data_IF_551302792759
#
_entry.id   IF_551302792759
#
_cell.length_a   1.000
_cell.length_b   1.000
_cell.length_c   1.000
_cell.angle_alpha   90.00
_cell.angle_beta   90.00
_cell.angle_gamma   90.00
#
_symmetry.space_group_name_H-M   'P 1'
#
loop_
_entity.id
_entity.type
_entity.pdbx_description
1 polymer ?
#
# COMPACT_ATOMS: atom_id res chain seq x y z
N UNK A 1 -36.27 2.48 -3.65
CA UNK A 1 -34.64 2.28 -4.44
C UNK A 1 -33.66 3.08 -3.07
N UNK A 2 -32.98 2.35 -2.81
CA UNK A 2 -31.69 2.42 -1.98
C UNK A 2 -30.89 3.45 -3.21
N UNK A 3 -30.55 4.75 -2.32
CA UNK A 3 -29.75 5.99 -2.97
C UNK A 3 -28.59 5.28 -3.36
N UNK A 4 -28.16 5.20 -4.68
CA UNK A 4 -26.61 4.48 -5.05
C UNK A 4 -26.17 6.25 -5.24
N UNK A 5 -25.21 6.23 -3.76
CA UNK A 5 -24.04 7.60 -3.57
C UNK A 5 -23.21 6.92 -4.62
N UNK A 6 -23.67 7.65 -5.48
CA UNK A 6 -21.97 8.08 -6.30
C UNK A 6 -20.85 8.64 -5.71
N UNK A 7 -20.38 7.61 -5.98
CA UNK A 7 -19.05 8.50 -5.34
C UNK A 7 -18.55 9.77 -6.36
N UNK A 8 -17.83 11.00 -5.47
CA UNK A 8 -17.09 11.51 -6.31
C UNK A 8 -16.45 11.22 -7.49
N UNK A 9 -16.65 11.23 -8.83
CA UNK A 9 -16.09 11.24 -9.80
C UNK A 9 -15.63 11.99 -10.67
N UNK A 10 -13.92 11.78 -11.00
CA UNK A 10 -13.50 12.46 -11.83
C UNK A 10 -14.37 13.03 -13.03
N UNK A 11 -14.66 14.25 -12.98
CA UNK A 11 -15.11 14.96 -14.13
C UNK A 11 -14.49 15.24 -15.44
N UNK A 12 -14.19 14.28 -16.51
CA UNK A 12 -13.39 14.79 -17.79
C UNK A 12 -13.98 16.29 -18.30
N UNK A 13 -13.63 17.53 -18.53
CA UNK A 13 -13.74 18.17 -18.87
C UNK A 13 -13.38 17.86 -20.95
N UNK A 14 -13.91 19.04 -21.58
CA UNK A 14 -13.27 19.03 -22.78
C UNK A 14 -12.10 19.07 -23.57
N UNK A 15 -11.33 19.69 -22.60
CA UNK A 15 -10.31 19.70 -23.04
C UNK A 15 -9.06 18.30 -22.82
N UNK A 16 -9.36 17.15 -21.56
CA UNK A 16 -9.09 16.62 -21.33
C UNK A 16 -9.26 15.15 -22.16
N UNK A 17 -10.90 15.32 -22.57
CA UNK A 17 -11.29 14.59 -23.75
C UNK A 17 -10.78 14.65 -24.88
N UNK A 18 -10.44 15.82 -25.34
CA UNK A 18 -9.70 16.40 -26.75
C UNK A 18 -8.10 15.68 -26.59
N UNK A 19 -7.63 15.58 -25.46
CA UNK A 19 -6.41 14.98 -25.18
C UNK A 19 -6.33 13.41 -25.47
N UNK A 20 -7.52 12.58 -24.43
CA UNK A 20 -8.01 11.63 -24.81
C UNK A 20 -8.09 10.99 -26.24
N UNK A 21 -9.17 11.68 -26.67
CA UNK A 21 -9.41 11.42 -28.03
C UNK A 21 -8.14 11.41 -29.40
N UNK A 22 -7.45 12.54 -28.94
CA UNK A 22 -5.79 12.78 -30.01
C UNK A 22 -4.66 11.13 -29.46
N UNK A 23 -4.69 10.88 -28.09
CA UNK A 23 -4.01 9.75 -28.14
C UNK A 23 -4.71 8.53 -28.62
N UNK A 24 -5.69 8.12 -28.48
CA UNK A 24 -6.62 7.18 -29.36
C UNK A 24 -6.14 7.32 -30.96
N UNK A 25 -6.07 8.46 -31.54
CA UNK A 25 -5.84 8.69 -32.64
C UNK A 25 -4.14 8.23 -33.25
N UNK A 26 -3.10 8.37 -31.93
CA UNK A 26 -1.88 8.27 -32.06
C UNK A 26 -1.96 6.90 -31.82
N UNK A 27 -2.38 6.18 -30.61
CA UNK A 27 -2.15 4.39 -30.98
C UNK A 27 -3.31 4.01 -32.11
N UNK A 28 -3.84 4.12 -32.42
CA UNK A 28 -4.04 3.41 -34.14
C UNK A 28 -3.49 3.38 -35.23
N UNK A 29 -2.36 4.57 -35.41
CA UNK A 29 -1.35 4.30 -35.92
C UNK A 29 0.38 3.69 -35.65
N UNK A 30 -0.06 3.85 -33.92
CA UNK A 30 0.86 2.84 -33.19
C UNK A 30 0.98 1.60 -32.89
N UNK A 31 -0.04 0.88 -33.48
CA UNK A 31 -1.04 -0.42 -32.90
C UNK A 31 -1.78 -0.73 -33.73
N UNK A 32 -1.86 -0.98 -34.77
CA UNK A 32 -2.59 -1.21 -35.42
C UNK A 32 -3.78 -2.44 -35.78
N UNK A 33 -3.31 -3.00 -34.90
CA UNK A 33 -4.14 -4.49 -34.29
C UNK A 33 -5.14 -4.21 -33.13
N UNK A 34 -5.35 -3.31 -32.28
CA UNK A 34 -6.39 -2.86 -31.58
C UNK A 34 -6.93 -1.72 -31.94
N UNK A 35 -7.00 -1.06 -33.36
CA UNK A 35 -7.59 -0.07 -34.19
C UNK A 35 -8.94 0.21 -33.97
N UNK A 36 -9.67 -1.29 -33.54
CA UNK A 36 -11.49 -1.01 -32.92
C UNK A 36 -11.66 -0.43 -32.16
N UNK A 37 -11.13 -1.48 -30.77
CA UNK A 37 -11.15 -0.69 -29.37
C UNK A 37 -10.62 0.59 -29.57
N UNK A 38 -9.91 1.15 -29.94
CA UNK A 38 -9.64 2.72 -29.95
C UNK A 38 -10.66 3.57 -30.31
N UNK A 39 -11.35 3.19 -31.62
CA UNK A 39 -12.29 3.92 -32.12
C UNK A 39 -13.44 4.06 -31.36
N UNK A 40 -14.02 2.67 -31.04
CA UNK A 40 -14.94 2.38 -29.35
C UNK A 40 -14.60 3.71 -28.62
N UNK A 41 -13.70 3.66 -28.30
CA UNK A 41 -13.13 4.55 -26.81
C UNK A 41 -13.29 6.58 -27.88
N UNK A 42 -12.63 6.43 -28.62
CA UNK A 42 -13.41 7.95 -29.04
C UNK A 42 -14.63 8.00 -29.53
N UNK A 43 -15.47 7.57 -29.70
CA UNK A 43 -16.95 7.27 -29.75
C UNK A 43 -17.53 7.97 -28.46
N UNK A 44 -17.00 6.95 -27.17
CA UNK A 44 -17.17 7.33 -25.80
C UNK A 44 -17.13 8.50 -25.39
N UNK A 45 -15.88 8.68 -25.81
CA UNK A 45 -15.15 10.71 -25.73
C UNK A 45 -15.94 11.18 -26.15
N UNK A 46 -16.53 10.83 -27.44
CA UNK A 46 -17.52 11.83 -28.01
C UNK A 46 -18.87 12.07 -27.88
N UNK A 47 -19.26 11.20 -27.49
CA UNK A 47 -20.71 10.89 -27.01
C UNK A 47 -21.18 11.90 -25.45
N UNK A 48 -19.85 12.05 -24.54
CA UNK A 48 -20.49 12.62 -23.41
C UNK A 48 -21.06 11.80 -22.50
N UNK A 49 -21.36 11.19 -22.51
CA UNK A 49 -22.50 10.54 -21.45
C UNK A 49 -21.24 10.12 -20.55
N UNK A 50 -22.07 10.57 -19.36
CA UNK A 50 -20.64 10.38 -18.07
C UNK A 50 -20.97 8.86 -17.52
N UNK A 51 -21.73 8.36 -18.14
CA UNK A 51 -21.49 6.62 -17.42
C UNK A 51 -20.28 6.02 -18.40
N UNK A 52 -20.09 6.78 -20.15
CA UNK A 52 -19.02 6.14 -20.65
C UNK A 52 -17.61 6.52 -20.34
N UNK A 53 -17.71 8.30 -19.78
CA UNK A 53 -16.84 8.72 -19.41
C UNK A 53 -16.12 8.33 -17.50
N UNK A 54 -16.73 7.51 -16.83
CA UNK A 54 -16.60 7.04 -15.83
C UNK A 54 -16.02 6.13 -16.26
N UNK A 55 -16.07 4.46 -16.94
CA UNK A 55 -15.35 4.11 -17.46
C UNK A 55 -13.66 4.53 -17.64
N UNK A 56 -13.29 5.56 -17.93
CA UNK A 56 -11.49 5.81 -18.13
C UNK A 56 -11.23 6.36 -16.86
N UNK A 57 -12.17 6.40 -15.93
CA UNK A 57 -11.67 7.02 -14.60
C UNK A 57 -11.76 5.93 -13.49
N UNK A 58 -12.75 4.50 -13.59
CA UNK A 58 -12.71 3.69 -12.26
C UNK A 58 -11.30 3.11 -11.95
N UNK A 59 -10.45 3.05 -13.16
CA UNK A 59 -9.36 2.17 -12.69
C UNK A 59 -8.34 2.94 -11.88
N UNK A 60 -8.45 4.29 -11.60
CA UNK A 60 -8.05 5.28 -10.98
C UNK A 60 -8.54 5.26 -9.52
N UNK A 61 -7.60 4.46 -8.33
CA UNK A 61 -8.18 4.55 -7.23
C UNK A 61 -7.63 5.85 -6.78
N UNK A 62 -8.23 6.07 -5.29
CA UNK A 62 -8.04 7.35 -4.84
C UNK A 62 -6.33 7.28 -3.60
N UNK A 63 -6.12 6.19 -3.82
CA UNK A 63 -5.06 5.72 -3.03
C UNK A 63 -4.89 6.24 -2.05
N UNK A 64 -3.55 6.19 -1.48
CA UNK A 64 -3.47 6.72 0.12
C UNK A 64 -2.84 8.29 0.24
N UNK A 65 -3.22 8.90 1.27
CA UNK A 65 -2.56 10.51 1.17
C UNK A 65 -1.27 10.19 1.73
N UNK A 66 -0.18 11.43 1.88
CA UNK A 66 0.95 11.56 2.15
C UNK A 66 0.74 10.92 3.33
N UNK A 67 0.41 11.12 4.52
CA UNK A 67 0.35 10.65 5.85
C UNK A 67 0.39 9.19 6.03
N UNK A 68 -0.64 8.85 5.58
CA UNK A 68 -0.89 7.31 5.62
C UNK A 68 0.28 6.90 4.85
N UNK A 69 0.60 6.64 3.76
CA UNK A 69 2.01 6.37 3.40
C UNK A 69 2.77 6.18 4.35
N UNK A 70 3.56 7.34 4.70
CA UNK A 70 4.54 7.80 5.69
C UNK A 70 4.18 7.00 6.88
N UNK A 71 3.38 7.01 7.47
CA UNK A 71 2.59 6.21 8.75
C UNK A 71 3.15 4.76 8.62
N UNK A 72 2.80 3.99 6.78
CA UNK A 72 3.31 2.76 6.77
C UNK A 72 4.59 2.32 6.53
N UNK A 73 5.44 3.53 5.68
CA UNK A 73 6.91 3.20 5.67
C UNK A 73 7.70 3.04 6.87
N UNK A 74 7.08 4.50 7.93
CA UNK A 74 7.68 4.12 8.90
C UNK A 74 7.45 2.87 9.93
N UNK A 75 6.34 2.65 10.03
CA UNK A 75 5.83 1.06 10.64
C UNK A 75 7.13 0.04 9.71
N UNK A 76 7.02 -0.06 8.88
CA UNK A 76 7.51 -1.36 8.14
C UNK A 76 9.30 -0.98 8.29
N UNK A 77 9.84 0.22 8.36
CA UNK A 77 11.16 0.72 8.74
C UNK A 77 12.07 0.11 10.04
N UNK A 78 10.52 0.73 10.68
CA UNK A 78 10.83 0.56 12.42
C UNK A 78 11.02 -1.32 12.53
N UNK A 79 10.14 -2.11 11.80
CA UNK A 79 10.25 -3.41 12.43
C UNK A 79 10.50 -4.17 11.26
N UNK A 80 11.85 -3.26 10.32
CA UNK A 80 12.68 -3.73 9.38
C UNK A 80 14.19 -3.77 10.65
N UNK A 81 14.15 -2.52 11.05
CA UNK A 81 15.03 -2.18 12.27
C UNK A 81 15.48 -3.64 13.46
N UNK A 82 14.19 -3.62 13.80
CA UNK A 82 14.24 -5.15 14.85
C UNK A 82 14.54 -6.18 14.36
N UNK A 83 13.89 -6.52 13.27
CA UNK A 83 14.01 -7.75 12.53
C UNK A 83 16.04 -7.77 12.23
N UNK A 84 16.33 -6.80 11.93
CA UNK A 84 18.25 -6.80 11.74
C UNK A 84 18.79 -6.78 12.90
N UNK A 85 18.00 -6.43 13.95
CA UNK A 85 18.40 -6.17 15.61
C UNK A 85 18.78 -7.46 16.03
N UNK A 86 17.62 -8.44 15.74
CA UNK A 86 17.91 -9.75 15.98
C UNK A 86 18.78 -10.77 14.97
N UNK A 87 18.96 -10.57 14.04
CA UNK A 87 19.32 -11.11 12.75
C UNK A 87 20.97 -10.65 13.61
N UNK A 88 21.85 -9.48 13.97
CA UNK A 88 22.98 -9.30 14.59
C UNK A 88 23.59 -9.31 15.47
N UNK A 89 22.34 -9.37 16.45
CA UNK A 89 22.92 -9.53 18.03
C UNK A 89 22.45 -10.68 18.71
N UNK A 90 23.52 -11.55 19.46
CA UNK A 90 23.09 -12.96 20.21
C UNK A 90 22.27 -12.44 21.01
N UNK A 91 22.14 -11.42 21.69
CA UNK A 91 21.25 -11.23 23.44
C UNK A 91 19.61 -10.79 23.07
N UNK A 92 19.84 -10.58 21.57
CA UNK A 92 18.25 -9.87 21.29
C UNK A 92 17.59 -11.62 20.85
N UNK A 93 18.15 -12.43 19.99
CA UNK A 93 17.99 -13.56 19.79
C UNK A 93 17.91 -14.62 20.89
N UNK A 94 18.49 -14.48 21.69
CA UNK A 94 18.51 -14.93 23.33
C UNK A 94 17.06 -14.62 23.87
N UNK A 95 16.70 -13.53 23.83
CA UNK A 95 15.91 -12.65 24.97
C UNK A 95 14.25 -12.98 23.99
N UNK A 96 14.56 -12.85 23.05
CA UNK A 96 12.68 -13.42 21.91
C UNK A 96 12.93 -14.45 21.24
N UNK A 97 11.91 -14.48 20.47
CA UNK A 97 11.82 -15.51 19.51
C UNK A 97 11.42 -14.62 18.09
N UNK A 98 12.02 -15.11 17.18
CA UNK A 98 11.29 -14.19 15.77
C UNK A 98 10.37 -13.84 16.03
N UNK A 99 8.94 -14.64 15.99
CA UNK A 99 7.56 -14.53 16.13
C UNK A 99 7.11 -13.34 16.82
N UNK A 100 8.10 -12.75 18.02
CA UNK A 100 7.92 -12.04 18.86
C UNK A 100 8.11 -10.45 17.88
N UNK A 101 8.79 -10.68 17.00
CA UNK A 101 9.10 -9.67 16.42
C UNK A 101 9.12 -8.90 15.15
N UNK A 102 8.16 -9.74 14.44
CA UNK A 102 8.08 -9.98 12.77
C UNK A 102 6.93 -8.74 13.06
N UNK A 103 6.63 -7.64 11.95
CA UNK A 103 5.17 -7.03 11.89
C UNK A 103 4.29 -8.46 11.82
N UNK A 104 2.88 -8.01 12.26
CA UNK A 104 1.71 -8.60 12.03
C UNK A 104 0.83 -8.38 10.73
N UNK A 105 1.72 -7.26 10.01
CA UNK A 105 0.71 -7.18 8.82
C UNK A 105 -0.56 -6.15 9.07
N UNK A 106 -1.31 -6.24 8.11
CA UNK A 106 -2.21 -5.29 8.35
C UNK A 106 -3.50 -6.02 8.10
N UNK A 107 -4.64 -5.91 8.81
CA UNK A 107 -5.96 -6.46 8.70
C UNK A 107 -6.33 -6.33 7.29
N UNK A 108 -6.82 -7.09 6.53
CA UNK A 108 -8.02 -7.45 4.98
C UNK A 108 -8.79 -7.49 5.05
N UNK A 109 -9.52 -7.59 6.26
CA UNK A 109 -10.83 -7.72 6.84
C UNK A 109 -11.43 -5.98 6.96
N UNK A 110 -10.45 -4.91 7.74
CA UNK A 110 -10.50 -3.64 7.72
C UNK A 110 -10.27 -2.69 6.27
N UNK A 111 -11.38 -2.00 5.70
CA UNK A 111 -11.58 -1.61 4.23
C UNK A 111 -10.16 -0.31 4.38
N UNK A 112 -9.59 0.00 5.49
CA UNK A 112 -8.65 1.16 5.62
C UNK A 112 -7.43 0.20 5.60
N UNK A 113 -7.01 -1.08 6.00
CA UNK A 113 -5.84 -1.51 6.63
C UNK A 113 -5.87 -2.64 5.21
N UNK A 114 -7.08 -2.75 4.49
CA UNK A 114 -6.91 -3.38 3.01
C UNK A 114 -6.13 -2.80 2.26
N UNK A 115 -6.35 -1.31 1.88
CA UNK A 115 -5.44 -0.37 1.45
C UNK A 115 -4.15 -0.07 1.50
N UNK A 116 -3.68 -0.49 3.16
CA UNK A 116 -2.43 -0.28 3.76
C UNK A 116 -1.55 -1.26 2.75
N UNK A 117 -2.10 -3.05 2.91
CA UNK A 117 -1.76 -4.07 2.33
C UNK A 117 -1.72 -3.94 0.88
N UNK A 118 -2.57 -3.50 -0.14
CA UNK A 118 -2.17 -2.85 -1.34
C UNK A 118 -0.79 -2.13 -1.31
N UNK A 119 -0.66 -1.05 -0.71
CA UNK A 119 0.33 -0.17 -0.47
C UNK A 119 1.76 -0.72 -0.17
N UNK A 120 1.57 -2.16 0.79
CA UNK A 120 3.00 -2.64 0.79
C UNK A 120 3.43 -3.89 -0.17
N UNK A 121 2.59 -4.23 -0.74
CA UNK A 121 2.35 -4.91 -1.88
C UNK A 121 2.85 -4.27 -3.70
N UNK A 122 2.68 -2.92 -3.29
CA UNK A 122 3.16 -1.93 -3.88
C UNK A 122 4.73 -1.77 -3.81
N UNK A 123 4.95 -1.55 -2.44
CA UNK A 123 6.48 -1.41 -2.15
C UNK A 123 7.39 -2.61 -2.28
N UNK A 124 6.85 -3.76 -2.78
CA UNK A 124 7.52 -5.45 -2.51
C UNK A 124 7.55 -5.26 -4.13
N UNK A 125 7.06 -4.93 -4.82
CA UNK A 125 7.07 -4.57 -6.37
C UNK A 125 7.81 -4.07 -6.58
N UNK A 126 8.35 -2.86 -6.54
CA UNK A 126 9.35 -2.14 -6.33
C UNK A 126 10.52 -2.33 -5.60
N UNK A 127 10.69 -3.22 -4.86
CA UNK A 127 11.81 -3.56 -4.32
C UNK A 127 12.40 -3.43 -3.21
N UNK A 128 11.34 -3.00 -2.55
CA UNK A 128 11.31 -2.37 -1.16
C UNK A 128 11.03 -2.93 0.04
N UNK A 129 10.83 -3.43 1.26
CA UNK A 129 10.87 -4.56 2.08
C UNK A 129 10.58 -6.03 2.03
N UNK A 130 12.00 -6.42 0.87
CA UNK A 130 11.62 -7.66 0.31
C UNK A 130 11.75 -8.87 1.45
N UNK A 131 12.44 -8.50 2.59
CA UNK A 131 12.67 -9.79 3.73
C UNK A 131 11.45 -9.60 4.24
N UNK A 132 10.36 -8.90 4.33
CA UNK A 132 9.21 -9.43 4.57
C UNK A 132 8.30 -10.37 4.05
N UNK A 133 8.38 -10.04 2.57
CA UNK A 133 8.25 -11.06 1.80
C UNK A 133 9.00 -12.75 1.78
N UNK A 134 10.06 -12.88 1.90
CA UNK A 134 11.08 -13.75 2.48
C UNK A 134 10.27 -14.15 3.77
N UNK A 135 10.47 -13.31 4.62
CA UNK A 135 9.84 -14.44 5.93
C UNK A 135 8.19 -14.86 5.98
N UNK A 136 7.17 -14.29 4.74
CA UNK A 136 6.05 -14.81 4.48
C UNK A 136 6.14 -15.86 3.85
N UNK A 137 7.08 -16.19 2.67
CA UNK A 137 7.44 -17.17 1.96
C UNK A 137 7.91 -18.47 2.94
N UNK A 138 9.07 -18.06 3.92
CA UNK A 138 9.21 -18.99 4.72
C UNK A 138 8.08 -19.22 6.34
N UNK A 139 7.25 -18.60 6.09
CA UNK A 139 6.35 -18.67 6.99
C UNK A 139 6.36 -18.63 8.53
N UNK A 140 7.21 -17.75 8.41
CA UNK A 140 7.36 -16.89 9.70
C UNK A 140 6.42 -15.70 10.41
N UNK A 141 5.49 -15.09 9.09
CA UNK A 141 4.35 -13.83 9.41
C UNK A 141 3.36 -14.63 7.97
N UNK A 142 2.12 -13.45 7.73
CA UNK A 142 1.37 -13.55 7.23
C UNK A 142 0.92 -12.22 7.36
N UNK A 143 1.05 -11.32 6.18
CA UNK A 143 1.09 -9.87 5.97
C UNK A 143 -0.64 -9.22 6.00
N UNK A 144 -1.87 -10.26 5.73
CA UNK A 144 -2.83 -10.19 5.82
C UNK A 144 -2.90 -11.03 7.51
N UNK A 145 -3.26 -10.30 8.56
CA UNK A 145 -3.19 -10.19 9.96
C UNK A 145 -4.49 -10.83 10.23
N UNK A 146 -5.56 -10.71 9.58
CA UNK A 146 -6.96 -11.52 9.78
C UNK A 146 -7.23 -11.15 10.88
N UNK A 147 -7.03 -9.68 11.49
CA UNK A 147 -6.86 -9.03 13.13
C UNK A 147 -6.04 -9.96 14.04
N UNK A 148 -5.17 -10.55 13.83
CA UNK A 148 -4.03 -11.16 14.73
C UNK A 148 -2.80 -9.95 15.53
N UNK A 149 -2.71 -9.08 14.39
CA UNK A 149 -1.69 -7.87 15.24
C UNK A 149 -2.43 -6.79 16.03
N UNK A 150 -1.37 -5.88 16.28
CA UNK A 150 -1.88 -4.78 16.99
C UNK A 150 -2.63 -3.57 16.22
N UNK A 151 -3.81 -3.50 16.93
CA UNK A 151 -4.57 -1.80 15.86
C UNK A 151 -4.12 -1.22 15.55
N UNK A 152 -4.67 -0.34 14.35
CA UNK A 152 -3.95 0.53 13.88
C UNK A 152 -2.90 2.11 15.10
N UNK A 153 -4.39 2.30 15.92
CA UNK A 153 -3.81 2.86 17.08
C UNK A 153 -2.58 2.38 18.27
N UNK A 154 -2.38 0.93 18.19
CA UNK A 154 -1.83 0.27 19.02
C UNK A 154 -0.15 0.23 18.26
N UNK A 155 -0.22 0.65 16.25
CA UNK A 155 1.12 0.67 16.02
C UNK A 155 1.39 2.41 16.08
N UNK A 156 0.45 3.12 16.09
CA UNK A 156 0.66 4.43 16.41
C UNK A 156 1.69 4.60 17.37
N UNK A 157 1.57 3.89 18.69
CA UNK A 157 2.15 3.96 20.20
C UNK A 157 3.14 3.66 19.86
N UNK A 158 3.53 2.83 19.05
CA UNK A 158 4.57 2.14 18.86
C UNK A 158 5.82 2.89 18.35
N UNK A 159 4.88 3.28 17.02
CA UNK A 159 5.70 4.85 16.34
C UNK A 159 6.41 5.88 17.04
N UNK A 160 4.97 6.10 18.13
CA UNK A 160 5.96 7.19 18.97
C UNK A 160 6.56 7.01 20.35
N UNK A 161 6.47 5.44 20.58
CA UNK A 161 7.72 5.36 21.68
C UNK A 161 9.61 4.77 20.91
N UNK A 162 9.19 4.53 19.84
CA UNK A 162 10.46 5.01 19.19
C UNK A 162 10.97 6.08 18.29
N UNK A 163 10.42 6.99 18.61
CA UNK A 163 10.58 8.74 18.51
C UNK A 163 12.01 8.01 19.32
N UNK A 164 11.97 8.49 20.39
CA UNK A 164 13.22 8.46 21.49
C UNK A 164 14.48 7.90 20.74
N UNK A 165 14.61 7.04 19.27
CA UNK A 165 15.02 6.04 19.32
C UNK A 165 15.63 5.94 17.31
N UNK A 166 15.11 7.02 16.98
CA UNK A 166 15.42 7.63 15.79
C UNK A 166 16.64 6.92 14.99
N UNK A 167 16.98 6.36 14.15
CA UNK A 167 17.98 6.74 13.46
C UNK A 167 19.13 6.05 13.73
N UNK A 168 18.68 4.95 14.53
CA UNK A 168 19.56 3.77 14.96
C UNK A 168 19.34 2.58 14.05
N UNK A 169 20.31 1.87 13.50
CA UNK A 169 20.79 1.15 12.76
C UNK A 169 19.87 -0.40 13.23
N UNK A 170 20.37 -0.64 14.61
CA UNK A 170 20.12 -1.68 15.63
C UNK A 170 19.48 -1.26 17.13
N UNK A 171 18.58 -2.40 17.72
CA UNK A 171 17.79 -2.06 18.78
C UNK A 171 18.61 -3.02 19.77
N UNK A 172 18.77 -2.79 21.27
CA UNK A 172 19.05 -3.54 22.28
C UNK A 172 17.66 -3.82 23.06
N UNK A 173 18.09 -4.85 23.37
CA UNK A 173 16.48 -5.72 24.20
C UNK A 173 15.74 -5.03 24.88
N UNK A 174 16.65 -3.81 25.65
CA UNK A 174 15.30 -2.71 26.62
C UNK A 174 15.07 -2.09 25.59
N UNK A 175 15.56 -1.46 24.32
CA UNK A 175 14.50 -0.73 23.54
C UNK A 175 13.51 -1.62 22.85
N UNK A 176 13.38 -2.55 22.33
CA UNK A 176 12.57 -3.48 21.70
C UNK A 176 11.27 -3.61 23.06
N UNK A 177 11.94 -3.75 24.19
CA UNK A 177 11.27 -4.48 25.14
C UNK A 177 10.47 -3.05 24.87
N UNK A 178 10.83 -1.64 25.30
CA UNK A 178 10.59 -0.31 25.38
C UNK A 178 8.74 -0.15 24.33
N UNK A 179 9.65 -0.22 22.97
CA UNK A 179 9.09 0.12 21.71
C UNK A 179 7.89 -0.82 21.56
N UNK A 180 7.97 -1.87 21.65
CA UNK A 180 6.75 -3.36 21.69
C UNK A 180 6.16 -3.51 22.68
N UNK A 181 6.28 -2.63 24.00
CA UNK A 181 5.58 -2.70 25.19
C UNK A 181 5.47 -4.28 25.98
N UNK A 182 6.78 -4.93 25.48
CA UNK A 182 6.52 -6.29 26.27
C UNK A 182 7.82 -6.51 27.35
#
# INVERSE_FOLDING_TARGET
MGKITRKEMVKLNKETRLILYNQYEILKKLDSGNVQDYEEYQDKILSGHEMFLDEFTVAFEEGLNYQECQFINNILSLYRTIYYSYKKDEEVRESFELSDLVFKGFDGNDETEMKYLGYYELLTDLGRFQEFSELEKEGHLTMNSHGMGPSLEGLRKILERSEEYEHQDVYTVEQIRYILNK
#
